data_IF_719409746351
#
_entry.id   IF_719409746351
#
_cell.length_a   1.000
_cell.length_b   1.000
_cell.length_c   1.000
_cell.angle_alpha   90.00
_cell.angle_beta   90.00
_cell.angle_gamma   90.00
#
_symmetry.space_group_name_H-M   'P 1'
#
loop_
_entity.id
_entity.type
_entity.pdbx_description
1 polymer ?
#
# COMPACT_ATOMS: atom_id res chain seq x y z
N UNK A 1 -20.68 12.41 -4.45
CA UNK A 1 -19.99 11.12 -3.46
C UNK A 1 -19.06 10.90 -2.80
N UNK A 2 -18.85 11.84 -1.44
CA UNK A 2 -17.19 11.38 -0.94
C UNK A 2 -16.96 10.41 -0.22
N UNK A 3 -15.67 9.74 -0.61
CA UNK A 3 -14.83 8.57 -0.21
C UNK A 3 -14.70 9.00 1.10
N UNK A 4 -15.94 8.15 2.07
CA UNK A 4 -15.62 8.64 3.85
C UNK A 4 -14.61 7.42 4.17
N UNK A 5 -13.26 8.18 4.47
CA UNK A 5 -12.07 6.93 4.92
C UNK A 5 -12.37 6.42 6.19
N UNK A 6 -11.96 5.33 5.96
CA UNK A 6 -12.05 3.94 7.21
C UNK A 6 -11.42 5.02 8.16
N UNK A 7 -11.85 4.72 9.63
CA UNK A 7 -10.42 4.56 10.75
C UNK A 7 -9.39 4.88 10.69
N UNK A 8 -9.22 3.37 10.19
CA UNK A 8 -7.64 2.64 10.05
C UNK A 8 -6.72 3.69 9.47
N UNK A 9 -7.57 4.38 8.07
CA UNK A 9 -6.52 5.39 7.30
C UNK A 9 -6.52 6.63 8.12
N UNK A 10 -7.01 7.04 8.74
CA UNK A 10 -6.65 8.42 9.72
C UNK A 10 -5.19 8.18 10.59
N UNK A 11 -4.60 7.29 10.56
CA UNK A 11 -3.62 7.18 11.33
C UNK A 11 -2.34 7.51 10.10
N UNK A 12 -2.24 7.63 8.72
CA UNK A 12 -1.54 8.43 8.07
C UNK A 12 -1.84 10.03 8.63
N UNK A 13 -0.66 10.31 9.15
CA UNK A 13 -0.44 12.23 10.21
C UNK A 13 -0.56 12.96 8.77
N UNK A 14 -1.14 14.30 8.64
CA UNK A 14 -0.92 15.43 7.78
C UNK A 14 0.74 15.26 7.45
N UNK A 15 1.40 14.95 8.05
CA UNK A 15 2.83 15.40 7.74
C UNK A 15 3.69 13.76 7.32
N UNK A 16 3.94 13.84 5.58
CA UNK A 16 5.17 13.03 5.17
C UNK A 16 6.20 12.41 5.71
N UNK A 17 6.11 12.45 7.34
CA UNK A 17 7.55 12.42 8.08
C UNK A 17 7.45 10.85 8.11
N UNK A 18 6.29 10.13 8.16
CA UNK A 18 6.65 8.76 7.78
C UNK A 18 7.65 7.78 6.75
N UNK A 19 8.51 8.59 5.97
CA UNK A 19 9.23 8.25 5.14
C UNK A 19 10.75 8.30 5.84
N UNK A 20 10.62 8.45 6.74
CA UNK A 20 11.92 8.63 7.70
C UNK A 20 11.79 7.19 8.78
N UNK A 21 12.25 5.95 8.41
CA UNK A 21 12.61 5.02 9.33
C UNK A 21 12.28 3.87 9.20
N UNK A 22 11.72 3.15 8.22
CA UNK A 22 11.24 1.64 7.94
C UNK A 22 12.72 0.68 8.89
N UNK A 23 11.50 0.46 9.76
CA UNK A 23 12.19 -0.57 10.84
C UNK A 23 12.57 -1.63 10.25
N UNK A 24 13.96 -2.01 9.79
CA UNK A 24 13.98 -3.67 9.53
C UNK A 24 13.11 -4.77 9.97
N UNK A 25 13.23 -4.70 11.01
CA UNK A 25 12.44 -5.93 11.89
C UNK A 25 11.46 -5.07 13.02
N UNK A 26 10.07 -5.28 12.94
CA UNK A 26 9.06 -5.24 13.82
C UNK A 26 8.44 -6.59 14.56
N UNK A 27 8.55 -6.33 16.06
CA UNK A 27 7.58 -7.10 16.95
C UNK A 27 7.05 -6.42 17.80
N UNK A 28 6.15 -6.86 18.48
CA UNK A 28 5.04 -6.62 19.59
C UNK A 28 4.49 -7.52 20.03
N UNK A 29 4.42 -7.18 21.56
CA UNK A 29 3.36 -8.26 21.71
C UNK A 29 1.98 -7.69 21.69
N UNK A 30 0.99 -8.24 21.91
CA UNK A 30 -0.52 -7.63 21.39
C UNK A 30 -0.69 -6.50 22.43
N UNK A 31 -0.45 -6.65 24.03
CA UNK A 31 -0.65 -5.77 24.81
C UNK A 31 0.46 -4.62 24.88
N UNK A 32 1.54 -4.63 23.78
CA UNK A 32 2.66 -3.56 23.90
C UNK A 32 2.30 -2.23 22.43
N UNK A 33 0.94 -3.07 22.22
CA UNK A 33 0.39 -2.30 20.69
C UNK A 33 -0.13 -0.79 21.47
N UNK A 34 0.12 0.51 20.77
CA UNK A 34 -0.65 1.18 21.34
C UNK A 34 -1.62 2.14 20.73
N UNK A 35 -2.68 1.54 21.40
CA UNK A 35 -4.04 1.31 21.05
C UNK A 35 -4.94 2.86 20.87
N UNK A 36 -5.12 3.64 19.75
CA UNK A 36 -5.66 5.09 19.86
C UNK A 36 -6.77 4.76 19.52
N UNK A 37 -7.84 6.00 19.78
CA UNK A 37 -9.20 5.79 19.52
C UNK A 37 -9.24 6.24 17.87
N UNK A 38 -10.56 4.78 17.29
CA UNK A 38 -10.59 4.89 15.73
C UNK A 38 -12.36 4.60 15.74
N UNK A 39 -13.14 6.37 15.90
CA UNK A 39 -14.59 5.85 15.72
C UNK A 39 -14.84 5.74 14.17
N UNK A 40 -16.28 5.06 14.86
CA UNK A 40 -16.61 4.44 13.60
C UNK A 40 -17.87 5.34 13.11
N UNK A 41 -17.20 5.90 11.24
CA UNK A 41 -18.38 6.62 10.83
C UNK A 41 -19.74 6.67 11.65
N UNK A 42 -20.61 7.63 11.76
CA UNK A 42 -21.59 7.92 12.94
C UNK A 42 -22.70 7.27 11.34
N UNK A 43 -22.81 7.63 10.14
CA UNK A 43 -23.84 7.14 9.51
C UNK A 43 -23.82 5.29 9.28
N UNK A 44 -22.53 5.02 9.33
CA UNK A 44 -22.16 3.68 9.41
C UNK A 44 -23.29 2.79 10.63
N UNK A 45 -23.38 3.28 11.72
CA UNK A 45 -24.13 2.94 13.09
C UNK A 45 -25.08 2.27 12.75
N UNK A 46 -25.67 1.33 12.70
CA UNK A 46 -27.58 0.80 12.86
C UNK A 46 -27.60 1.16 14.29
N UNK A 47 -26.80 0.42 15.15
CA UNK A 47 -27.45 0.35 16.36
C UNK A 47 -26.50 0.22 17.45
N UNK A 48 -26.40 0.91 18.56
CA UNK A 48 -25.70 0.76 20.22
C UNK A 48 -24.78 2.01 19.98
N UNK A 49 -23.94 2.07 20.66
CA UNK A 49 -22.35 2.93 20.47
C UNK A 49 -21.37 2.43 20.62
N UNK A 50 -20.94 1.99 19.33
CA UNK A 50 -19.66 0.92 19.56
C UNK A 50 -18.64 2.16 19.42
N UNK A 51 -17.24 1.41 20.45
CA UNK A 51 -16.56 2.29 20.87
C UNK A 51 -15.05 1.56 20.22
N UNK A 52 -14.55 2.06 18.85
CA UNK A 52 -13.58 1.14 18.06
C UNK A 52 -12.10 1.99 18.62
N UNK A 53 -11.01 1.19 18.73
CA UNK A 53 -9.61 1.86 18.67
C UNK A 53 -9.07 0.52 17.88
N UNK A 54 -7.63 1.75 17.47
CA UNK A 54 -6.40 0.84 16.21
C UNK A 54 -5.68 1.37 16.83
N UNK A 55 -4.79 0.01 16.69
CA UNK A 55 -3.29 0.52 17.17
C UNK A 55 -2.01 -0.29 15.73
N UNK A 56 -1.37 0.52 14.97
CA UNK A 56 -0.56 0.20 14.03
C UNK A 56 0.83 -0.36 14.28
N UNK A 57 0.83 -1.39 13.63
CA UNK A 57 1.99 -2.45 13.68
C UNK A 57 3.34 -2.01 13.09
N UNK A 58 2.56 -2.19 11.74
CA UNK A 58 3.64 -2.44 10.70
C UNK A 58 3.08 -1.70 9.38
N UNK A 59 4.07 -1.00 8.48
CA UNK A 59 4.05 -0.81 7.24
C UNK A 59 4.39 -1.26 6.00
N UNK A 60 4.20 -1.88 5.09
CA UNK A 60 5.86 -1.43 3.52
C UNK A 60 6.45 -0.70 3.78
N UNK A 61 7.55 -0.21 2.55
CA UNK A 61 8.40 0.67 2.78
C UNK A 61 7.63 1.26 1.35
N UNK A 62 6.30 1.30 0.82
CA UNK A 62 6.08 1.37 -0.38
C UNK A 62 4.36 1.91 -0.03
N UNK A 63 4.35 1.99 1.72
CA UNK A 63 2.76 2.27 1.85
C UNK A 63 1.92 1.25 1.30
N UNK A 64 2.03 0.51 0.35
CA UNK A 64 0.91 -0.47 0.13
C UNK A 64 0.09 -1.56 0.59
N UNK A 65 0.86 -1.86 1.99
CA UNK A 65 0.55 -2.89 2.84
C UNK A 65 1.02 -2.18 4.39
N UNK A 66 -0.24 -2.38 5.30
CA UNK A 66 0.04 -2.46 6.39
C UNK A 66 -0.65 -3.62 7.22
N UNK A 67 -0.17 -3.36 8.76
CA UNK A 67 -0.75 -4.38 9.72
C UNK A 67 -1.16 -3.37 11.09
N UNK A 68 -2.75 -3.96 11.71
CA UNK A 68 -2.89 -3.11 12.92
C UNK A 68 -3.70 -4.01 13.92
N UNK A 69 -3.54 -3.50 14.85
CA UNK A 69 -4.48 -4.37 15.72
C UNK A 69 -5.88 -3.16 16.56
N UNK A 70 -6.85 -3.51 16.11
CA UNK A 70 -7.84 -3.15 15.88
C UNK A 70 -9.40 -3.82 17.17
N UNK A 71 -9.74 -3.03 17.97
CA UNK A 71 -10.73 -3.70 18.51
C UNK A 71 -12.31 -3.11 18.99
N UNK A 72 -13.30 -3.46 18.73
CA UNK A 72 -14.42 -3.09 19.32
C UNK A 72 -15.32 -3.25 20.06
N UNK A 73 -16.37 -2.21 21.31
CA UNK A 73 -17.58 -2.93 21.87
C UNK A 73 -18.31 -3.32 21.48
N UNK A 74 -19.47 -3.58 22.27
CA UNK A 74 -20.66 -4.10 21.41
C UNK A 74 -21.59 -2.49 20.35
N UNK A 75 -21.83 -3.26 19.23
CA UNK A 75 -22.67 -2.56 18.20
C UNK A 75 -22.74 -3.34 16.70
N UNK A 76 -24.02 -2.45 16.20
CA UNK A 76 -23.93 -2.95 14.76
C UNK A 76 -24.13 -1.97 14.18
N UNK A 77 -22.97 -2.36 12.98
CA UNK A 77 -22.85 -1.30 11.89
C UNK A 77 -22.31 -1.45 10.65
N UNK A 78 -22.61 -0.75 9.07
CA UNK A 78 -21.92 -1.22 8.01
C UNK A 78 -20.33 -0.93 7.65
N UNK A 79 -19.83 -1.67 7.68
CA UNK A 79 -18.22 -1.35 7.51
C UNK A 79 -17.70 -1.66 6.28
N UNK A 80 -17.17 -0.57 5.87
CA UNK A 80 -17.12 0.21 4.37
C UNK A 80 -15.84 -0.16 4.24
N UNK A 81 -15.12 -1.00 3.38
CA UNK A 81 -13.62 -1.46 2.74
C UNK A 81 -13.02 -0.77 1.79
N UNK A 82 -12.61 -0.10 2.42
CA UNK A 82 -11.70 1.32 1.35
C UNK A 82 -10.25 0.60 0.44
N UNK A 83 -10.10 -0.84 1.50
CA UNK A 83 -8.81 -1.83 0.99
C UNK A 83 -8.75 -3.13 1.43
N UNK A 84 -8.27 -3.84 0.58
CA UNK A 84 -8.77 -5.48 1.02
C UNK A 84 -7.89 -5.36 2.47
N UNK A 85 -8.83 -5.91 3.37
CA UNK A 85 -8.54 -6.91 4.54
C UNK A 85 -8.79 -7.94 4.73
N UNK A 86 -7.36 -8.41 4.97
CA UNK A 86 -7.44 -9.81 5.74
C UNK A 86 -7.51 -9.78 7.42
N UNK A 87 -8.74 -10.50 7.94
CA UNK A 87 -8.18 -10.60 9.56
C UNK A 87 -8.34 -11.86 10.30
N UNK A 88 -7.61 -11.61 11.36
CA UNK A 88 -7.62 -13.01 12.11
C UNK A 88 -8.85 -12.58 13.54
N UNK A 89 -9.07 -12.95 13.94
CA UNK A 89 -10.09 -12.59 15.60
C UNK A 89 -9.20 -13.45 16.37
N UNK A 90 -8.87 -12.94 17.18
CA UNK A 90 -7.58 -12.40 18.51
C UNK A 90 -8.40 -12.83 19.62
N UNK A 91 -9.16 -11.83 20.29
CA UNK A 91 -10.69 -12.27 21.15
C UNK A 91 -12.56 -11.89 20.77
N UNK A 92 -12.50 -12.35 21.73
CA UNK A 92 -14.51 -12.16 21.63
C UNK A 92 -15.04 -12.84 19.98
N UNK A 93 -15.72 -12.42 19.73
CA UNK A 93 -16.64 -12.74 18.63
C UNK A 93 -17.51 -11.55 17.73
N UNK A 94 -17.68 -11.67 16.20
CA UNK A 94 -18.64 -10.89 15.80
C UNK A 94 -19.38 -11.68 14.66
N UNK A 95 -20.22 -11.79 14.52
CA UNK A 95 -21.27 -12.06 13.33
C UNK A 95 -21.51 -11.33 12.41
N UNK A 96 -20.98 -11.49 10.79
CA UNK A 96 -20.41 -10.75 9.85
C UNK A 96 -21.56 -11.06 8.89
N UNK A 97 -22.21 -10.25 8.07
CA UNK A 97 -23.19 -10.52 6.77
C UNK A 97 -22.30 -9.47 5.73
N UNK A 98 -21.67 -10.55 4.48
CA UNK A 98 -21.15 -9.75 3.82
C UNK A 98 -22.23 -9.45 2.67
N UNK A 99 -21.59 -8.71 1.70
CA UNK A 99 -22.09 -7.93 0.27
C UNK A 99 -23.12 -9.06 -0.23
N UNK A 100 -22.39 -9.95 -0.30
CA UNK A 100 -23.51 -11.50 -0.87
C UNK A 100 -24.48 -11.89 0.00
N UNK A 101 -24.56 -11.71 0.90
CA UNK A 101 -25.90 -11.73 1.82
C UNK A 101 -25.30 -13.31 2.40
N UNK A 102 -23.84 -13.79 2.12
CA UNK A 102 -23.37 -14.73 3.31
C UNK A 102 -23.09 -14.08 4.19
N UNK A 103 -23.57 -15.26 5.84
CA UNK A 103 -23.46 -14.56 7.15
C UNK A 103 -22.46 -15.79 7.84
N UNK A 104 -21.47 -15.37 8.79
CA UNK A 104 -20.76 -16.36 9.50
C UNK A 104 -20.70 -15.46 10.74
N UNK A 105 -20.46 -16.45 11.71
CA UNK A 105 -20.06 -15.82 12.90
C UNK A 105 -18.84 -16.18 13.04
N UNK A 106 -17.75 -15.18 13.40
CA UNK A 106 -16.68 -15.72 13.82
C UNK A 106 -15.78 -14.93 14.95
N UNK A 107 -15.00 -16.14 15.59
CA UNK A 107 -14.57 -16.01 16.76
C UNK A 107 -13.23 -15.96 16.84
N UNK A 108 -12.34 -15.81 17.97
CA UNK A 108 -10.96 -16.36 18.73
C UNK A 108 -10.55 -17.09 17.72
N UNK A 109 -9.30 -16.89 16.63
CA UNK A 109 -8.82 -18.01 15.81
C UNK A 109 -9.25 -18.24 14.36
N UNK A 110 -10.30 -17.60 14.46
CA UNK A 110 -11.32 -17.80 12.54
C UNK A 110 -10.36 -16.15 11.84
N UNK A 111 -10.24 -16.77 10.61
CA UNK A 111 -9.83 -16.06 9.77
C UNK A 111 -10.42 -15.44 8.71
N UNK A 112 -10.74 -14.46 8.22
CA UNK A 112 -11.83 -13.43 7.40
C UNK A 112 -10.71 -12.54 6.13
N UNK A 113 -11.02 -12.83 5.08
CA UNK A 113 -10.84 -11.55 3.91
C UNK A 113 -12.14 -10.73 3.52
N UNK A 114 -11.79 -9.53 3.23
CA UNK A 114 -13.15 -8.44 2.87
C UNK A 114 -11.90 -7.71 1.64
N UNK A 115 -12.81 -7.92 0.68
CA UNK A 115 -12.47 -7.56 -1.23
C UNK A 115 -12.27 -6.00 -0.36
N UNK A 116 -11.56 -5.34 -1.70
CA UNK A 116 -11.97 -3.39 -1.93
C UNK A 116 -13.13 -3.03 -2.40
N UNK A 117 -13.56 -1.97 -2.15
CA UNK A 117 -14.58 -1.20 -2.21
C UNK A 117 -16.40 -2.21 -1.71
N UNK A 118 -16.01 -3.21 -1.20
CA UNK A 118 -17.20 -3.94 -0.66
C UNK A 118 -17.29 -3.28 0.88
N UNK A 119 -18.81 -3.83 1.10
CA UNK A 119 -19.06 -3.38 2.75
C UNK A 119 -19.91 -4.80 3.56
N UNK A 120 -19.55 -4.79 4.57
CA UNK A 120 -19.88 -5.84 5.46
C UNK A 120 -20.44 -5.53 6.78
N UNK A 121 -21.95 -5.96 6.43
CA UNK A 121 -22.45 -5.83 8.28
C UNK A 121 -21.65 -6.26 9.29
N UNK A 122 -21.68 -5.75 10.50
CA UNK A 122 -20.71 -5.75 11.52
C UNK A 122 -21.89 -6.12 12.66
N UNK A 123 -22.06 -7.19 13.60
CA UNK A 123 -22.88 -7.81 14.58
C UNK A 123 -22.23 -7.99 15.68
N UNK A 124 -21.58 -6.78 17.07
CA UNK A 124 -20.44 -7.40 17.90
C UNK A 124 -21.60 -7.01 18.85
N UNK A 125 -21.62 -8.64 19.63
CA UNK A 125 -22.69 -8.87 21.09
C UNK A 125 -21.86 -8.10 22.16
N UNK A 126 -20.40 -8.20 22.27
CA UNK A 126 -20.04 -7.93 23.33
C UNK A 126 -18.73 -7.11 23.06
N UNK A 127 -17.93 -7.88 22.51
CA UNK A 127 -16.12 -6.83 22.35
C UNK A 127 -15.87 -8.30 20.94
N UNK A 128 -15.00 -7.51 20.13
CA UNK A 128 -14.47 -7.91 19.40
C UNK A 128 -12.93 -7.34 19.32
N UNK A 129 -11.80 -8.19 19.16
CA UNK A 129 -10.79 -7.87 18.75
C UNK A 129 -9.73 -8.92 17.61
N UNK A 130 -8.97 -7.86 16.87
CA UNK A 130 -8.71 -8.55 15.70
C UNK A 130 -7.40 -8.57 15.33
N UNK A 131 -6.20 -8.58 14.70
CA UNK A 131 -5.47 -7.96 14.05
C UNK A 131 -5.89 -8.35 12.08
N UNK A 132 -5.82 -6.99 11.51
CA UNK A 132 -5.78 -6.25 10.11
C UNK A 132 -4.36 -6.31 9.39
N UNK A 133 -4.40 -7.27 8.04
CA UNK A 133 -3.48 -7.16 7.27
C UNK A 133 -4.29 -6.21 6.18
N UNK A 134 -3.86 -5.15 5.57
CA UNK A 134 -4.69 -4.34 4.73
C UNK A 134 -3.83 -4.05 3.66
N UNK A 135 -4.30 -4.53 2.20
CA UNK A 135 -3.55 -4.32 0.91
C UNK A 135 -4.20 -3.13 0.15
N UNK A 136 -3.44 -2.36 -0.07
CA UNK A 136 -4.22 -1.22 -1.36
C UNK A 136 -4.18 -1.99 -2.48
N UNK A 137 -5.20 -2.05 -3.37
CA UNK A 137 -5.50 -2.55 -4.48
C UNK A 137 -4.33 -1.69 -5.56
N UNK A 138 -3.19 -1.98 -6.00
CA UNK A 138 -2.98 -1.76 -7.70
C UNK A 138 -3.48 -1.00 -8.49
N UNK A 139 -2.80 0.14 -8.94
CA UNK A 139 -3.99 0.49 -9.96
C UNK A 139 -3.94 -0.26 -11.57
N UNK A 140 -5.13 -0.34 -12.25
CA UNK A 140 -5.52 -1.38 -13.28
C UNK A 140 -4.39 -1.50 -14.23
N UNK A 141 -3.23 -0.32 -14.83
CA UNK A 141 -2.11 -0.01 -15.54
C UNK A 141 -1.22 -1.11 -15.07
N UNK A 142 -0.93 -0.76 -14.10
CA UNK A 142 0.52 -1.47 -12.80
C UNK A 142 -0.15 -3.06 -13.10
N UNK A 143 -1.50 -3.09 -12.59
CA UNK A 143 -1.72 -4.86 -12.52
C UNK A 143 -1.66 -5.42 -13.66
N UNK A 144 -1.80 -4.81 -15.03
CA UNK A 144 -2.04 -5.08 -16.13
C UNK A 144 -0.47 -5.47 -16.95
N UNK A 145 0.35 -4.48 -16.78
CA UNK A 145 1.53 -4.53 -17.02
C UNK A 145 2.39 -5.99 -16.56
N UNK A 146 2.13 -6.06 -14.65
CA UNK A 146 2.65 -7.08 -14.06
C UNK A 146 2.06 -8.82 -14.62
N UNK A 147 0.80 -8.37 -14.86
CA UNK A 147 -0.26 -9.69 -15.68
C UNK A 147 0.90 -10.08 -17.09
N UNK A 148 0.91 -9.27 -17.96
CA UNK A 148 1.95 -9.60 -19.05
C UNK A 148 3.13 -9.51 -18.85
N UNK A 149 4.05 -9.07 -17.94
CA UNK A 149 5.52 -9.84 -17.91
C UNK A 149 5.15 -11.16 -17.09
N UNK A 150 4.30 -11.85 -16.15
CA UNK A 150 4.05 -12.76 -15.77
C UNK A 150 3.87 -14.21 -17.25
N UNK A 151 3.22 -13.53 -17.89
CA UNK A 151 2.40 -14.63 -19.19
C UNK A 151 3.80 -14.49 -19.64
N UNK A 152 4.33 -13.06 -19.71
CA UNK A 152 5.49 -13.44 -21.23
C UNK A 152 6.54 -14.25 -20.73
N UNK A 153 6.93 -14.03 -19.17
CA UNK A 153 8.14 -14.62 -18.48
C UNK A 153 8.03 -16.49 -18.77
N UNK A 154 6.54 -16.74 -18.17
CA UNK A 154 5.54 -18.63 -18.54
C UNK A 154 6.22 -19.09 -20.25
N UNK A 155 6.01 -18.32 -21.35
CA UNK A 155 5.90 -18.56 -22.37
C UNK A 155 7.59 -18.65 -22.71
N UNK A 156 8.21 -17.35 -22.30
CA UNK A 156 9.22 -17.88 -22.21
C UNK A 156 10.34 -19.38 -21.33
N UNK A 157 9.60 -19.42 -20.92
CA UNK A 157 10.27 -20.99 -20.14
C UNK A 157 9.17 -22.20 -20.51
N UNK A 158 8.45 -21.68 -20.89
CA UNK A 158 7.81 -23.22 -21.73
C UNK A 158 8.03 -23.08 -23.42
N UNK A 159 8.89 -22.12 -23.97
CA UNK A 159 9.12 -22.34 -25.38
C UNK A 159 10.64 -22.33 -25.57
N UNK A 160 11.53 -21.92 -24.59
CA UNK A 160 12.88 -21.40 -24.88
C UNK A 160 13.66 -22.58 -23.76
N UNK A 161 13.54 -23.21 -22.77
CA UNK A 161 13.87 -24.02 -21.92
C UNK A 161 14.06 -25.54 -22.83
N UNK A 162 12.95 -26.16 -23.67
CA UNK A 162 13.26 -27.32 -23.78
C UNK A 162 14.28 -27.23 -25.33
N UNK A 163 13.85 -25.59 -26.05
CA UNK A 163 15.13 -25.50 -27.40
C UNK A 163 16.58 -25.16 -26.96
N UNK A 164 16.92 -24.89 -25.33
CA UNK A 164 18.13 -24.59 -25.02
C UNK A 164 18.53 -26.12 -24.72
N UNK A 165 17.76 -27.06 -24.19
CA UNK A 165 18.24 -28.46 -23.61
C UNK A 165 18.40 -29.05 -24.88
N UNK A 166 17.52 -29.06 -26.29
CA UNK A 166 17.92 -29.74 -27.24
C UNK A 166 19.02 -29.35 -27.74
N UNK A 167 18.85 -27.90 -28.32
CA UNK A 167 20.53 -27.23 -28.78
C UNK A 167 21.68 -27.81 -28.15
N UNK A 168 21.33 -27.84 -26.72
CA UNK A 168 22.99 -28.44 -25.86
C UNK A 168 23.05 -29.85 -25.93
N UNK A 169 22.49 -30.85 -27.16
CA UNK A 169 22.42 -32.11 -27.33
C UNK A 169 23.03 -32.46 -28.51
N UNK A 170 22.97 -31.22 -29.37
CA UNK A 170 23.07 -31.32 -30.87
C UNK A 170 25.05 -31.64 -31.03
N UNK A 171 25.35 -32.96 -31.33
CA UNK A 171 26.97 -32.92 -31.27
C UNK A 171 27.64 -31.10 -32.30
N UNK A 172 27.51 -31.25 -33.30
CA UNK A 172 28.08 -29.27 -33.77
C UNK A 172 28.19 -28.32 -32.81
N UNK A 173 26.81 -28.32 -31.70
CA UNK A 173 27.09 -26.80 -31.13
C UNK A 173 28.16 -27.03 -30.31
N UNK A 174 28.31 -28.51 -29.86
CA UNK A 174 28.77 -28.57 -28.45
C UNK A 174 30.24 -28.32 -28.54
N UNK A 175 31.15 -28.08 -30.13
CA UNK A 175 32.14 -27.73 -30.76
C UNK A 175 32.52 -25.98 -30.97
N UNK A 176 30.93 -25.81 -31.29
CA UNK A 176 31.38 -23.92 -31.52
C UNK A 176 31.14 -23.73 -30.33
N UNK A 177 30.61 -23.94 -29.38
CA UNK A 177 30.49 -23.24 -27.88
C UNK A 177 31.85 -23.75 -27.11
N UNK A 178 32.72 -23.80 -27.78
CA UNK A 178 33.90 -23.72 -26.85
C UNK A 178 34.57 -21.62 -26.65
N UNK A 179 34.49 -21.32 -25.67
CA UNK A 179 34.58 -19.57 -25.08
C UNK A 179 35.89 -19.45 -26.15
N UNK A 180 35.77 -18.36 -27.07
CA UNK A 180 36.29 -17.71 -27.56
C UNK A 180 36.36 -16.59 -26.86
N UNK A 181 37.41 -16.04 -26.08
CA UNK A 181 37.44 -15.33 -25.38
C UNK A 181 37.12 -13.49 -25.67
N UNK A 182 36.82 -13.62 -26.67
CA UNK A 182 36.01 -12.50 -27.04
C UNK A 182 34.97 -12.21 -27.48
N UNK A 183 34.28 -13.62 -27.24
CA UNK A 183 32.86 -13.13 -28.01
C UNK A 183 31.73 -13.70 -26.60
N UNK A 184 32.27 -14.19 -25.41
CA UNK A 184 31.93 -14.30 -24.44
C UNK A 184 31.88 -12.68 -23.45
N UNK A 185 32.80 -12.20 -23.69
CA UNK A 185 32.79 -10.86 -23.55
C UNK A 185 32.14 -9.85 -23.70
N UNK A 186 31.73 -10.65 -25.25
CA UNK A 186 30.85 -9.66 -26.04
C UNK A 186 29.06 -9.67 -25.68
N UNK A 187 29.07 -10.86 -25.59
CA UNK A 187 27.74 -11.46 -25.07
C UNK A 187 27.43 -11.08 -23.40
N UNK A 188 28.08 -11.00 -22.68
CA UNK A 188 28.18 -10.09 -21.07
C UNK A 188 28.26 -8.85 -21.41
N UNK A 189 28.74 -8.12 -22.53
CA UNK A 189 28.48 -6.65 -22.63
C UNK A 189 27.45 -6.47 -23.07
N UNK A 190 26.54 -7.48 -24.51
CA UNK A 190 25.49 -7.17 -24.72
C UNK A 190 24.35 -7.76 -23.94
N UNK A 191 24.14 -8.44 -22.64
CA UNK A 191 23.28 -8.45 -21.38
C UNK A 191 23.66 -7.67 -20.22
N UNK A 192 24.66 -7.20 -20.78
CA UNK A 192 24.43 -5.85 -20.03
C UNK A 192 24.01 -4.75 -19.93
N UNK A 193 24.68 -4.39 -21.62
CA UNK A 193 23.65 -3.61 -21.96
C UNK A 193 22.47 -3.37 -22.31
N UNK A 194 22.06 -5.00 -22.21
CA UNK A 194 20.70 -5.76 -22.29
C UNK A 194 19.86 -5.22 -21.02
N UNK A 195 20.30 -5.13 -19.71
CA UNK A 195 19.89 -4.96 -18.63
C UNK A 195 20.06 -3.77 -17.99
N UNK A 196 21.30 -2.41 -18.66
CA UNK A 196 21.30 -1.25 -18.48
C UNK A 196 20.17 -0.34 -19.58
N UNK A 197 18.99 -0.94 -20.39
CA UNK A 197 18.32 -0.08 -20.79
C UNK A 197 17.15 -0.57 -20.21
N UNK A 198 17.19 -0.36 -19.01
CA UNK A 198 15.18 0.38 -18.69
C UNK A 198 15.61 1.67 -17.85
N UNK A 199 16.11 2.54 -18.44
CA UNK A 199 16.65 3.77 -17.81
C UNK A 199 17.12 5.14 -18.82
N UNK A 200 17.10 4.83 -20.06
CA UNK A 200 17.20 6.16 -21.49
C UNK A 200 16.09 6.52 -22.11
N UNK A 201 14.68 6.34 -21.51
CA UNK A 201 13.66 6.30 -22.47
C UNK A 201 12.70 7.19 -21.92
N UNK A 202 12.88 7.97 -20.56
CA UNK A 202 12.15 8.52 -19.39
C UNK A 202 13.00 10.21 -19.33
N UNK A 203 14.21 10.57 -20.05
CA UNK A 203 15.10 11.74 -19.97
C UNK A 203 15.37 11.97 -21.21
N UNK A 204 14.70 12.23 -22.43
CA UNK A 204 14.24 13.22 -23.29
C UNK A 204 12.81 14.15 -23.18
N UNK A 205 12.31 14.57 -21.84
CA UNK A 205 11.13 15.67 -22.12
C UNK A 205 11.97 16.95 -20.98
N UNK A 206 12.67 16.91 -20.51
CA UNK A 206 13.13 18.30 -19.84
C UNK A 206 13.98 19.02 -20.58
N UNK A 207 13.57 19.69 -21.66
CA UNK A 207 14.21 21.08 -21.63
C UNK A 207 14.33 22.14 -20.58
N UNK A 208 15.86 22.46 -20.36
CA UNK A 208 15.84 23.71 -18.91
C UNK A 208 15.18 24.71 -19.14
N UNK A 209 15.09 25.53 -18.02
CA UNK A 209 15.22 26.94 -17.71
C UNK A 209 14.29 27.70 -18.28
N UNK A 210 12.49 28.21 -17.19
CA UNK A 210 12.76 29.24 -16.98
C UNK A 210 12.94 29.37 -15.87
N UNK A 211 13.68 30.60 -14.87
CA UNK A 211 14.30 30.61 -13.59
C UNK A 211 13.23 30.94 -12.63
N UNK A 212 12.90 30.37 -11.68
CA UNK A 212 11.91 30.63 -10.17
C UNK A 212 12.51 31.88 -9.80
N UNK A 213 13.78 31.76 -9.57
CA UNK A 213 14.90 32.80 -9.07
C UNK A 213 14.43 34.67 -10.03
N UNK A 214 13.40 34.39 -10.89
CA UNK A 214 12.77 35.84 -11.92
C UNK A 214 11.78 36.09 -10.81
N UNK A 215 10.95 35.01 -10.40
CA UNK A 215 9.92 35.60 -9.80
C UNK A 215 9.50 35.61 -8.30
N UNK A 216 10.56 35.37 -7.51
CA UNK A 216 11.14 36.31 -6.43
C UNK A 216 11.49 37.92 -5.84
N UNK A 217 12.02 38.32 -7.70
CA UNK A 217 12.84 39.94 -7.51
C UNK A 217 11.67 40.69 -7.88
N UNK A 218 10.33 39.60 -8.31
CA UNK A 218 9.40 41.00 -8.01
C UNK A 218 8.36 41.41 -7.50
N UNK A 219 8.49 40.97 -6.13
CA UNK A 219 7.48 41.08 -5.11
C UNK A 219 8.75 41.42 -3.76
N UNK A 220 9.96 42.13 -3.86
CA UNK A 220 10.62 42.04 -2.90
C UNK A 220 10.82 43.86 -2.69
N UNK A 221 10.35 44.57 -3.16
CA UNK A 221 10.46 46.48 -3.48
C UNK A 221 9.01 46.48 -3.11
N UNK A 222 8.61 46.52 -1.76
CA UNK A 222 7.97 47.49 -1.13
C UNK A 222 7.76 47.70 0.27
N UNK A 223 8.52 47.56 0.82
CA UNK A 223 9.03 47.85 2.27
C UNK A 223 8.80 49.68 2.28
N UNK A 224 7.93 49.87 2.97
CA UNK A 224 7.67 50.82 3.85
C UNK A 224 7.46 50.78 5.33
N UNK A 225 7.83 51.47 6.22
CA UNK A 225 7.31 51.41 7.57
C UNK A 225 6.42 52.00 8.37
N UNK A 226 6.40 51.00 9.26
CA UNK A 226 5.66 51.65 10.73
C UNK A 226 4.36 52.43 10.46
N UNK A 227 3.31 52.31 11.44
CA UNK A 227 2.41 52.92 12.46
C UNK A 227 2.49 51.98 13.96
N UNK A 228 2.40 52.37 14.99
CA UNK A 228 1.85 51.83 16.23
C UNK A 228 0.61 52.96 16.10
N UNK A 229 -0.87 51.98 16.51
CA UNK A 229 -1.19 52.85 18.22
C UNK A 229 -2.50 51.45 18.44
N UNK A 230 -1.88 52.21 19.51
CA UNK A 230 -2.80 51.51 21.15
C UNK A 230 -4.63 51.04 20.97
N UNK A 231 -5.20 50.49 21.77
CA UNK A 231 -6.33 50.96 22.38
C UNK A 231 -7.76 50.59 22.13
N UNK A 232 -8.36 49.32 23.23
CA UNK A 232 -9.92 49.11 23.62
C UNK A 232 -10.50 48.44 22.69
N UNK A 233 -11.19 47.17 23.86
CA UNK A 233 -12.30 47.29 24.43
C UNK A 233 -13.50 47.51 23.71
N UNK A 234 -14.42 46.44 23.97
CA UNK A 234 -15.60 46.41 23.52
C UNK A 234 -16.59 45.16 23.44
N UNK A 235 -17.11 44.88 24.61
CA UNK A 235 -18.13 43.84 24.73
C UNK A 235 -18.31 42.55 23.93
#
# INVERSE_FOLDING_TARGET
>A
MGTAANPLMSLSGPDGEALRGHAAFVAAHLDEIAMHPAPIHPDWIVSGKPVARAGPHSASIDGTTSTAVWDCTAGRFHWSYGWEETVIILEGQVRVTSQDGSVRLLKAGDIAFFAAGTTAFWEIETHVRKLAFCRRELPPSIRLTLTLRDRSRDLVKAGLRPLIRVVRKVPPVRAFLRPKPALGILLVIAAALAWLIPEMVEARSLAPQETVAARLQASATATRPFSATTLAIGR
#
